data_IF_944962691679
#
_entry.id   IF_944962691679
#
_cell.length_a   1.000
_cell.length_b   1.000
_cell.length_c   1.000
_cell.angle_alpha   90.00
_cell.angle_beta   90.00
_cell.angle_gamma   90.00
#
_symmetry.space_group_name_H-M   'P 1'
#
loop_
_entity.id
_entity.type
_entity.pdbx_description
1 polymer ?
#
# COMPACT_ATOMS: atom_id res chain seq x y z
N UNK A 1 19.22 -15.11 1.50
CA UNK A 1 18.18 -15.48 1.71
C UNK A 1 17.24 -13.72 1.41
N UNK A 2 16.64 -14.39 0.04
CA UNK A 2 16.02 -12.38 -0.41
C UNK A 2 14.78 -12.43 -0.08
N UNK A 3 14.58 -11.25 0.30
CA UNK A 3 13.01 -10.80 0.77
C UNK A 3 13.13 -9.62 -0.71
N UNK A 4 11.80 -9.85 -1.36
CA UNK A 4 11.19 -8.66 -2.58
C UNK A 4 10.18 -7.66 -1.72
N UNK A 5 10.32 -6.72 -1.89
CA UNK A 5 9.41 -5.62 -1.78
C UNK A 5 8.99 -4.92 -3.39
N UNK A 6 7.74 -5.02 -3.37
CA UNK A 6 7.41 -4.49 -5.30
C UNK A 6 6.26 -3.33 -4.53
N UNK A 7 6.83 -2.08 -5.46
CA UNK A 7 6.06 -1.23 -5.74
C UNK A 7 5.69 -0.90 -6.26
N UNK A 8 4.08 0.20 -6.70
CA UNK A 8 3.23 0.31 -7.77
C UNK A 8 2.72 2.06 -7.29
N UNK A 9 3.82 2.63 -7.83
CA UNK A 9 3.10 4.20 -7.61
C UNK A 9 3.14 4.81 -9.05
N UNK A 10 2.66 6.22 -8.40
CA UNK A 10 2.05 7.31 -9.48
C UNK A 10 2.66 8.90 -9.16
N UNK A 11 2.73 8.98 -7.89
CA UNK A 11 3.09 10.15 -7.23
C UNK A 11 4.44 9.77 -6.41
N UNK A 12 5.19 8.65 -5.93
CA UNK A 12 5.94 8.51 -5.69
C UNK A 12 6.19 8.18 -4.16
N UNK A 13 4.70 8.53 -3.27
CA UNK A 13 4.47 8.10 -1.61
C UNK A 13 5.05 6.13 -1.73
N UNK A 14 4.40 5.87 -2.22
CA UNK A 14 4.48 4.28 -2.39
C UNK A 14 6.13 3.28 -2.58
N UNK A 15 6.16 4.07 -3.51
CA UNK A 15 8.20 4.02 -3.67
C UNK A 15 8.72 4.44 -2.64
N UNK A 16 8.75 5.39 -1.48
CA UNK A 16 9.41 6.00 -0.72
C UNK A 16 9.36 5.03 0.51
N UNK A 17 7.79 4.69 0.50
CA UNK A 17 7.76 3.73 1.73
C UNK A 17 8.41 2.68 1.35
N UNK A 18 8.19 2.00 0.29
CA UNK A 18 9.13 1.05 -0.50
C UNK A 18 10.37 0.70 0.07
N UNK A 19 11.17 1.97 -0.57
CA UNK A 19 12.43 2.08 -0.28
C UNK A 19 13.03 2.11 1.45
N UNK A 20 12.06 2.77 2.13
CA UNK A 20 12.87 2.65 3.63
C UNK A 20 12.18 1.00 4.41
N UNK A 21 11.24 0.25 3.67
CA UNK A 21 10.97 -1.21 4.17
C UNK A 21 11.96 -1.81 3.73
N UNK A 22 12.45 -1.37 2.34
CA UNK A 22 13.51 -2.31 1.62
C UNK A 22 15.32 -2.77 2.30
N UNK A 23 15.01 -1.11 2.95
CA UNK A 23 16.48 -0.48 3.64
C UNK A 23 16.38 -1.49 5.27
N UNK A 24 15.45 -1.35 5.51
CA UNK A 24 14.91 -2.21 7.07
C UNK A 24 15.32 -3.33 6.64
N UNK A 25 14.91 -4.00 6.11
CA UNK A 25 14.48 -5.54 5.62
C UNK A 25 16.09 -5.99 5.14
N UNK A 26 17.08 -5.29 4.57
CA UNK A 26 17.87 -5.62 3.50
C UNK A 26 16.78 -6.49 2.18
N UNK A 27 16.58 -5.83 1.68
CA UNK A 27 15.81 -6.55 0.64
C UNK A 27 15.46 -5.85 -0.83
N UNK A 28 15.79 -6.59 -1.88
CA UNK A 28 15.36 -6.38 -3.28
C UNK A 28 14.20 -5.39 -3.30
N UNK A 29 14.77 -4.01 -4.22
CA UNK A 29 13.34 -3.07 -4.10
C UNK A 29 13.17 -3.26 -5.71
N UNK A 30 11.73 -3.28 -6.10
CA UNK A 30 11.32 -3.54 -7.34
C UNK A 30 10.16 -2.69 -7.60
N UNK A 31 10.27 -2.44 -8.94
CA UNK A 31 8.57 -2.14 -9.52
C UNK A 31 7.72 -2.67 -9.79
N UNK A 32 6.57 -2.92 -10.21
CA UNK A 32 5.77 -3.49 -10.27
C UNK A 32 6.12 -4.04 -12.09
N UNK A 33 6.46 -2.80 -12.49
CA UNK A 33 7.31 -3.61 -14.19
C UNK A 33 8.18 -4.48 -14.18
N UNK A 34 8.58 -4.27 -13.26
CA UNK A 34 9.94 -5.50 -13.32
C UNK A 34 9.58 -6.85 -12.68
N UNK A 35 8.86 -7.00 -11.00
CA UNK A 35 8.34 -7.81 -10.77
C UNK A 35 7.33 -8.69 -11.36
N UNK A 36 6.56 -8.02 -12.25
CA UNK A 36 5.71 -8.96 -13.03
C UNK A 36 5.90 -9.92 -14.00
N UNK A 37 7.52 -10.01 -14.53
CA UNK A 37 8.27 -10.86 -15.18
C UNK A 37 9.05 -11.97 -14.40
N UNK A 38 9.37 -11.86 -13.26
CA UNK A 38 10.36 -12.44 -11.70
C UNK A 38 9.02 -13.62 -11.98
N UNK A 39 9.75 -14.40 -11.44
CA UNK A 39 9.32 -15.50 -10.13
C UNK A 39 9.38 -15.03 -8.68
N UNK A 40 8.49 -14.71 -8.23
CA UNK A 40 8.36 -14.36 -6.93
C UNK A 40 8.09 -15.41 -5.91
N UNK A 41 8.41 -16.66 -6.51
CA UNK A 41 8.53 -17.47 -5.46
C UNK A 41 9.79 -18.10 -5.11
N UNK A 42 10.78 -17.30 -5.80
CA UNK A 42 12.36 -17.25 -5.13
C UNK A 42 12.60 -16.75 -4.28
N UNK A 43 11.75 -15.31 -3.57
CA UNK A 43 11.48 -14.87 -2.30
C UNK A 43 10.90 -15.64 -1.16
N UNK A 44 11.68 -15.73 -0.06
CA UNK A 44 11.08 -15.87 1.13
C UNK A 44 9.83 -15.25 1.74
N UNK A 45 9.77 -13.59 1.41
CA UNK A 45 8.59 -12.73 1.91
C UNK A 45 9.01 -11.83 0.71
N UNK A 46 6.89 -11.46 0.08
CA UNK A 46 7.06 -10.64 -0.90
C UNK A 46 6.09 -9.69 -0.35
N UNK A 47 6.76 -8.10 -0.36
CA UNK A 47 6.11 -6.90 0.30
C UNK A 47 5.32 -6.31 -0.77
N UNK A 48 4.10 -5.85 -0.93
CA UNK A 48 3.63 -5.58 -2.29
C UNK A 48 2.97 -3.78 -1.82
N UNK A 49 3.25 -2.88 -2.36
CA UNK A 49 3.11 -1.85 -1.85
C UNK A 49 2.69 -0.82 -2.75
N UNK A 50 1.26 -0.24 -2.98
CA UNK A 50 0.62 0.48 -3.76
C UNK A 50 -0.26 1.90 -3.01
N UNK A 51 -0.57 2.65 -3.81
CA UNK A 51 -1.50 4.19 -3.64
C UNK A 51 -2.83 3.37 -3.90
N UNK A 52 -3.66 3.60 -2.54
CA UNK A 52 -4.92 4.04 -2.78
C UNK A 52 -5.70 4.47 -3.73
N UNK A 53 -6.24 3.69 -5.19
CA UNK A 53 -7.57 4.49 -6.02
C UNK A 53 -8.84 3.82 -5.49
N UNK A 54 -9.46 4.61 -5.57
CA UNK A 54 -11.30 4.12 -5.55
C UNK A 54 -11.43 3.47 -3.66
N UNK A 55 -10.32 3.69 -3.15
CA UNK A 55 -10.31 2.90 -1.90
C UNK A 55 -9.47 1.46 -1.75
N UNK A 56 -9.89 1.07 -3.01
CA UNK A 56 -8.67 -0.26 -2.92
C UNK A 56 -7.16 0.54 -3.66
N UNK A 57 -6.33 -0.95 -3.10
CA UNK A 57 -4.59 -0.90 -3.24
C UNK A 57 -4.48 -0.93 -4.94
N UNK A 58 -3.62 -0.15 -5.75
CA UNK A 58 -3.81 -0.04 -7.07
C UNK A 58 -3.02 -1.33 -7.89
N UNK A 59 -3.38 -1.86 -8.47
CA UNK A 59 -2.49 -3.57 -9.57
C UNK A 59 -2.75 -4.53 -8.55
N UNK A 60 -3.59 -4.20 -7.59
CA UNK A 60 -3.47 -5.59 -6.21
C UNK A 60 -4.31 -7.01 -7.21
N UNK A 61 -5.28 -6.63 -7.96
CA UNK A 61 -6.31 -7.83 -9.05
C UNK A 61 -4.84 -8.33 -9.54
N UNK A 62 -4.07 -7.39 -10.10
CA UNK A 62 -3.32 -8.33 -11.07
C UNK A 62 -2.10 -8.87 -9.97
N UNK A 63 -1.43 -8.21 -9.16
CA UNK A 63 -0.39 -8.70 -8.13
C UNK A 63 -1.41 -10.08 -7.79
N UNK A 64 -2.45 -9.89 -7.35
CA UNK A 64 -3.15 -11.35 -6.87
C UNK A 64 -2.93 -12.35 -7.71
N UNK A 65 -3.89 -12.63 -8.73
CA UNK A 65 -2.78 -13.67 -10.39
C UNK A 65 -1.40 -14.00 -10.22
N UNK A 66 -0.97 -12.90 -10.17
CA UNK A 66 0.75 -13.07 -10.45
C UNK A 66 1.37 -14.07 -8.72
N UNK A 67 0.32 -13.89 -7.75
CA UNK A 67 1.08 -14.92 -6.76
C UNK A 67 0.54 -15.75 -6.77
N UNK A 68 -0.94 -15.80 -7.24
CA UNK A 68 -1.17 -17.22 -7.27
C UNK A 68 -0.69 -18.03 -8.18
N UNK A 69 -0.16 -17.50 -9.65
CA UNK A 69 0.80 -18.23 -10.20
C UNK A 69 2.00 -19.11 -9.90
N UNK A 70 2.53 -18.23 -9.18
CA UNK A 70 3.80 -18.18 -8.42
C UNK A 70 3.93 -19.59 -7.43
N UNK A 71 3.00 -19.72 -6.71
CA UNK A 71 2.61 -20.38 -5.82
C UNK A 71 2.20 -19.92 -4.04
N UNK A 72 2.39 -18.90 -4.17
CA UNK A 72 2.87 -17.74 -3.10
C UNK A 72 1.28 -17.43 -2.12
N UNK A 73 0.24 -17.67 -2.89
CA UNK A 73 -0.91 -16.86 -2.05
C UNK A 73 -1.48 -18.35 -1.08
N UNK A 74 -1.72 -17.96 -0.22
CA UNK A 74 -2.28 -17.90 1.24
C UNK A 74 -1.30 -19.56 2.20
N UNK A 75 0.11 -18.60 1.36
CA UNK A 75 1.42 -19.10 2.40
C UNK A 75 1.53 -18.27 3.47
N UNK A 76 1.19 -17.12 3.67
CA UNK A 76 1.67 -16.25 5.03
C UNK A 76 2.76 -15.73 4.37
N UNK A 77 3.43 -15.66 3.54
CA UNK A 77 4.41 -14.87 2.65
C UNK A 77 4.55 -14.10 1.92
N UNK A 78 3.33 -13.05 2.08
CA UNK A 78 2.52 -11.65 1.42
C UNK A 78 2.33 -10.66 2.55
N UNK A 79 2.85 -9.83 2.12
CA UNK A 79 2.62 -8.90 3.03
C UNK A 79 2.27 -7.63 1.86
N UNK A 80 0.83 -6.55 2.83
CA UNK A 80 0.17 -5.57 1.67
C UNK A 80 0.28 -4.69 2.12
N UNK A 81 0.90 -3.24 1.59
CA UNK A 81 0.87 -1.91 2.16
C UNK A 81 0.31 -1.17 1.26
N UNK A 82 -0.79 -0.30 1.65
CA UNK A 82 -1.52 0.78 1.02
C UNK A 82 -0.79 2.22 1.30
N UNK A 83 -1.18 3.27 0.38
CA UNK A 83 -0.28 4.08 0.86
C UNK A 83 -1.86 5.09 0.08
N UNK A 84 -2.11 6.14 0.76
CA UNK A 84 -3.13 7.27 0.79
C UNK A 84 -3.14 8.56 1.05
N UNK A 85 -3.80 9.69 0.84
CA UNK A 85 -4.39 11.02 1.21
C UNK A 85 -4.96 11.23 2.27
N UNK A 86 -5.40 9.95 2.92
CA UNK A 86 -6.57 10.13 3.57
C UNK A 86 -5.47 9.68 5.64
N UNK A 87 -5.44 10.79 6.10
CA UNK A 87 -5.16 10.46 7.49
C UNK A 87 -4.88 9.06 7.99
N UNK A 88 -4.53 8.51 8.52
CA UNK A 88 -4.36 7.07 9.54
C UNK A 88 -5.85 7.33 10.56
N UNK A 89 -6.47 6.20 10.62
CA UNK A 89 -7.94 6.49 11.77
C UNK A 89 -8.04 5.00 12.03
N UNK A 90 -8.23 5.14 13.10
CA UNK A 90 -8.42 3.19 13.62
C UNK A 90 -10.06 2.94 13.05
N UNK A 91 -10.84 4.00 13.05
CA UNK A 91 -12.26 3.38 12.25
C UNK A 91 -12.52 3.49 11.00
N UNK A 92 -11.34 4.21 9.96
CA UNK A 92 -11.19 4.16 8.63
C UNK A 92 -10.38 3.19 7.84
N UNK A 93 -9.34 3.14 8.60
CA UNK A 93 -8.38 1.96 7.51
C UNK A 93 -8.34 0.57 7.36
N UNK A 94 -9.48 0.20 7.96
CA UNK A 94 -10.60 -0.76 7.40
C UNK A 94 -11.06 -1.04 6.04
N UNK A 95 -11.56 0.40 5.60
CA UNK A 95 -11.73 0.52 4.06
C UNK A 95 -10.80 0.14 3.12
N UNK A 96 -9.42 0.40 2.88
CA UNK A 96 -8.66 -0.11 2.22
C UNK A 96 -8.18 -1.34 2.12
N UNK A 97 -8.44 -2.23 3.24
CA UNK A 97 -8.32 -3.82 3.28
C UNK A 97 -9.62 -3.92 2.51
N UNK A 98 -10.81 -3.77 3.00
CA UNK A 98 -12.16 -4.33 2.48
C UNK A 98 -12.11 -3.89 1.11
N UNK A 99 -12.01 -2.91 0.61
CA UNK A 99 -11.96 -2.34 -1.06
C UNK A 99 -11.31 -3.45 -1.65
N UNK A 100 -9.78 -3.91 -1.03
CA UNK A 100 -8.79 -4.40 -1.95
C UNK A 100 -9.05 -6.41 -1.58
N UNK A 101 -9.52 -6.88 -0.76
CA UNK A 101 -8.97 -8.07 -0.20
C UNK A 101 -10.95 -8.60 -0.29
N UNK A 102 -11.08 -10.27 -1.06
CA UNK A 102 -12.13 -10.58 -0.95
C UNK A 102 -12.86 -10.79 0.40
N UNK A 103 -13.96 -10.75 1.09
CA UNK A 103 -14.36 -11.85 2.46
C UNK A 103 -13.68 -12.41 3.13
N UNK A 104 -13.27 -13.40 2.01
CA UNK A 104 -12.91 -14.72 2.43
C UNK A 104 -11.06 -14.34 2.52
N UNK A 105 -10.51 -13.19 1.94
CA UNK A 105 -9.12 -13.58 2.60
C UNK A 105 -9.39 -12.42 3.63
N UNK A 106 -10.27 -11.47 3.93
CA UNK A 106 -10.27 -10.79 5.10
C UNK A 106 -10.14 -12.17 6.34
N UNK A 107 -11.34 -12.86 6.24
CA UNK A 107 -11.73 -13.83 7.11
C UNK A 107 -10.64 -14.93 7.37
N UNK A 108 -9.66 -15.35 6.62
CA UNK A 108 -9.13 -16.27 6.78
C UNK A 108 -7.61 -15.35 7.15
N UNK A 109 -7.58 -14.29 6.87
CA UNK A 109 -6.29 -13.31 6.86
C UNK A 109 -5.03 -13.89 6.44
N UNK A 110 -5.78 -13.84 4.96
CA UNK A 110 -4.78 -14.53 3.67
C UNK A 110 -3.53 -13.72 3.81
N UNK A 111 -3.08 -12.16 3.92
CA UNK A 111 -2.47 -11.09 3.91
C UNK A 111 -2.67 -10.12 5.77
N UNK A 112 -0.98 -10.06 6.02
CA UNK A 112 -0.91 -8.96 6.80
C UNK A 112 -0.93 -7.73 6.21
N UNK A 113 -1.90 -6.97 6.35
CA UNK A 113 -2.42 -5.91 5.38
C UNK A 113 -2.19 -4.32 6.58
N UNK A 114 -1.22 -3.13 5.99
CA UNK A 114 -1.09 -2.23 6.36
C UNK A 114 -1.14 -0.83 5.68
N UNK A 115 -2.05 0.35 6.25
CA UNK A 115 -2.02 1.70 5.53
C UNK A 115 -1.14 2.78 5.98
N UNK A 116 -0.59 3.02 5.03
CA UNK A 116 0.30 4.66 5.42
C UNK A 116 -0.19 5.68 4.62
N UNK A 117 -0.20 6.93 5.73
CA UNK A 117 -0.17 7.98 4.77
C UNK A 117 0.37 8.10 3.93
N UNK A 118 0.22 9.17 2.98
CA UNK A 118 0.89 9.64 1.95
C UNK A 118 0.79 10.98 2.01
N UNK A 119 0.51 11.70 0.60
CA UNK A 119 0.01 12.59 0.28
C UNK A 119 -0.86 13.28 -1.25
N UNK A 120 -0.96 14.23 -1.35
CA UNK A 120 -1.54 14.90 -2.63
C UNK A 120 -0.05 15.45 -3.28
N UNK A 121 -0.11 14.90 -4.47
CA UNK A 121 1.17 15.05 -5.31
C UNK A 121 0.34 15.43 -6.67
N UNK A 122 0.34 16.62 -7.04
CA UNK A 122 -0.11 16.70 -9.17
C UNK A 122 0.55 16.47 -9.80
N UNK A 123 1.84 16.79 -9.48
CA UNK A 123 3.31 16.09 -10.15
C UNK A 123 3.07 14.60 -10.57
N UNK A 124 3.16 13.94 -11.93
CA UNK A 124 2.95 12.79 -12.11
C UNK A 124 1.61 12.47 -12.38
N UNK A 125 0.46 13.05 -12.03
CA UNK A 125 -0.52 12.66 -11.99
C UNK A 125 -1.29 12.68 -13.64
N UNK A 126 -1.37 11.95 -14.77
CA UNK A 126 -2.15 12.23 -16.06
C UNK A 126 -3.48 13.28 -15.83
N UNK A 127 -4.09 13.55 -17.02
CA UNK A 127 -4.82 14.21 -17.04
C UNK A 127 -6.59 13.60 -16.47
N UNK A 128 -6.68 12.41 -16.49
CA UNK A 128 -8.12 11.67 -16.36
C UNK A 128 -7.60 12.02 -14.95
N UNK A 129 -6.18 11.50 -14.26
CA UNK A 129 -6.14 11.28 -12.37
C UNK A 129 -6.72 12.79 -12.30
N UNK A 130 -5.60 14.09 -12.36
CA UNK A 130 -6.03 15.60 -12.42
C UNK A 130 -7.57 15.88 -12.35
N UNK A 131 -8.35 15.05 -13.41
CA UNK A 131 -9.86 15.58 -13.40
C UNK A 131 -10.41 15.18 -12.22
N UNK A 132 -10.26 13.39 -11.83
CA UNK A 132 -10.99 12.78 -10.85
C UNK A 132 -10.78 13.72 -9.38
N UNK A 133 -9.59 14.05 -9.58
CA UNK A 133 -8.92 14.25 -8.24
C UNK A 133 -9.66 16.19 -8.33
N UNK A 134 -9.75 16.57 -9.20
CA UNK A 134 -10.46 18.22 -8.70
C UNK A 134 -11.88 17.98 -8.98
N UNK A 135 -12.42 16.63 -9.04
CA UNK A 135 -14.04 16.72 -8.94
C UNK A 135 -13.71 16.19 -7.83
N UNK A 136 -13.36 15.24 -6.74
CA UNK A 136 -13.11 14.84 -5.47
C UNK A 136 -13.21 16.04 -4.73
N UNK A 137 -11.77 16.90 -5.08
CA UNK A 137 -11.67 18.01 -4.52
C UNK A 137 -13.31 19.36 -4.11
N UNK A 138 -13.64 19.59 -5.23
CA UNK A 138 -15.23 19.89 -5.13
C UNK A 138 -16.21 19.30 -4.31
N UNK A 139 -15.84 17.75 -4.16
CA UNK A 139 -17.10 17.25 -3.20
C UNK A 139 -17.00 17.15 -2.10
N UNK A 140 -15.33 17.19 -1.59
CA UNK A 140 -15.11 17.34 -0.02
C UNK A 140 -14.82 18.77 0.30
N UNK A 141 -14.64 19.74 -0.28
CA UNK A 141 -14.95 21.11 -0.43
C UNK A 141 -16.89 21.63 -0.07
N UNK A 142 -17.47 20.78 -0.45
CA UNK A 142 -18.59 20.90 -0.26
C UNK A 142 -19.52 20.25 1.11
N UNK A 143 -18.45 19.51 1.77
CA UNK A 143 -18.67 18.62 3.03
C UNK A 143 -17.64 19.48 3.73
N UNK A 144 -17.05 20.69 3.68
CA UNK A 144 -16.05 20.71 4.82
C UNK A 144 -16.62 20.99 5.84
N UNK A 145 -17.78 21.39 6.18
CA UNK A 145 -17.93 21.82 7.48
C UNK A 145 -18.89 20.49 8.18
N UNK A 146 -18.14 19.55 7.91
CA UNK A 146 -18.94 18.23 8.40
C UNK A 146 -17.15 17.45 9.47
N UNK A 147 -16.81 18.78 9.70
CA UNK A 147 -15.40 18.44 11.38
C UNK A 147 -14.21 18.82 10.68
N UNK A 148 -13.66 18.72 11.63
CA UNK A 148 -12.02 19.20 11.40
C UNK A 148 -11.21 18.25 10.39
N UNK A 149 -11.84 16.98 10.62
CA UNK A 149 -10.91 15.85 9.41
C UNK A 149 -11.64 16.53 7.49
N UNK A 150 -13.12 17.01 7.15
CA UNK A 150 -12.95 17.06 6.15
C UNK A 150 -12.71 18.11 5.60
N UNK A 151 -12.31 19.65 6.67
CA UNK A 151 -11.32 20.60 6.30
C UNK A 151 -10.56 20.62 5.87
N UNK A 152 -9.54 19.65 7.12
CA UNK A 152 -8.34 19.21 6.70
C UNK A 152 -8.01 18.83 5.12
N UNK A 153 -8.79 17.47 5.10
CA UNK A 153 -8.52 16.79 3.63
C UNK A 153 -8.88 17.83 2.20
N UNK A 154 -9.83 18.99 2.51
CA UNK A 154 -10.49 19.71 1.67
C UNK A 154 -9.00 20.91 1.47
N UNK A 155 -8.60 20.94 2.45
CA UNK A 155 -7.60 22.24 2.11
C UNK A 155 -5.68 21.59 1.22
N UNK A 156 -6.03 20.44 2.14
CA UNK A 156 -4.71 19.57 1.39
C UNK A 156 -4.85 19.16 0.23
N UNK A 157 -5.88 19.12 -0.73
CA UNK A 157 -6.33 19.02 -1.70
C UNK A 157 -6.11 19.82 -2.33
N UNK A 158 -5.69 20.92 -2.02
CA UNK A 158 -5.97 21.98 -2.99
C UNK A 158 -4.51 22.19 -3.06
N UNK A 159 -3.43 22.47 -2.32
CA UNK A 159 -2.36 22.89 -1.63
C UNK A 159 -1.12 21.78 -2.45
N UNK A 160 -1.62 20.61 -1.97
CA UNK A 160 -1.03 19.38 -2.30
C UNK A 160 -0.22 19.06 -0.77
N UNK A 161 -0.23 18.32 -0.33
CA UNK A 161 1.06 18.00 0.63
C UNK A 161 1.75 16.33 0.97
N UNK A 162 2.68 16.13 1.84
CA UNK A 162 3.30 14.98 2.07
C UNK A 162 3.84 14.66 3.60
N UNK A 163 2.56 13.93 4.00
CA UNK A 163 2.63 13.26 5.53
C UNK A 163 3.25 11.79 5.60
N UNK A 164 4.57 11.65 4.52
CA UNK A 164 5.14 10.70 4.80
C UNK A 164 5.53 10.48 6.06
N UNK A 165 6.10 9.11 6.84
CA UNK A 165 6.26 8.82 8.16
C UNK A 165 7.64 7.97 8.06
N UNK A 166 8.95 8.04 8.36
CA UNK A 166 9.51 6.09 8.31
C UNK A 166 9.25 5.85 9.41
N UNK A 167 8.60 6.41 10.52
CA UNK A 167 8.22 5.36 11.62
C UNK A 167 6.93 4.61 11.32
N UNK A 168 5.84 4.99 10.31
CA UNK A 168 4.99 4.54 9.95
C UNK A 168 5.40 2.99 9.68
N UNK A 169 6.63 2.45 9.25
CA UNK A 169 6.72 1.35 8.70
C UNK A 169 7.22 0.29 9.79
N UNK A 170 7.47 0.71 11.08
CA UNK A 170 8.05 -0.11 12.05
C UNK A 170 7.21 -1.36 12.64
N UNK A 171 5.83 -1.10 12.22
CA UNK A 171 4.91 -2.38 12.46
C UNK A 171 5.05 -3.47 11.21
N UNK A 172 5.10 -3.04 10.41
CA UNK A 172 5.33 -3.79 8.99
C UNK A 172 6.55 -4.56 8.82
N UNK A 173 7.98 -3.79 9.45
CA UNK A 173 9.00 -4.35 9.29
C UNK A 173 9.09 -5.38 10.79
N UNK A 174 8.57 -5.43 11.53
CA UNK A 174 8.72 -6.70 12.76
C UNK A 174 7.56 -7.58 12.48
N UNK A 175 6.31 -7.30 11.63
CA UNK A 175 5.71 -8.43 11.17
C UNK A 175 6.19 -9.25 10.42
N UNK A 176 7.40 -8.64 9.27
CA UNK A 176 8.00 -9.11 8.17
C UNK A 176 9.09 -10.52 8.68
N UNK A 177 10.02 -9.62 9.75
CA UNK A 177 10.69 -10.48 10.87
C UNK A 177 9.76 -11.51 11.51
N UNK A 178 8.91 -11.46 12.05
CA UNK A 178 7.80 -12.32 12.59
C UNK A 178 8.09 -13.58 11.52
N UNK A 179 7.05 -13.30 10.53
CA UNK A 179 6.66 -14.37 9.78
C UNK A 179 8.32 -14.84 9.14
N UNK A 180 9.56 -14.57 8.88
CA UNK A 180 10.49 -15.05 8.22
C UNK A 180 11.47 -16.23 9.88
N UNK A 181 10.90 -15.37 10.77
CA UNK A 181 11.43 -16.33 11.96
C UNK A 181 10.44 -17.43 12.01
N UNK A 182 9.16 -17.48 12.06
CA UNK A 182 8.37 -18.77 11.86
C UNK A 182 8.93 -19.81 11.07
N UNK A 183 9.17 -19.27 9.91
CA UNK A 183 9.64 -20.34 9.13
C UNK A 183 11.22 -21.15 9.41
N UNK A 184 11.54 -20.00 10.26
CA UNK A 184 12.87 -21.31 10.43
C UNK A 184 12.72 -22.17 11.69
N UNK A 185 11.31 -21.87 12.25
CA UNK A 185 11.42 -23.05 13.48
C UNK A 185 10.66 -24.07 12.30
N UNK A 186 10.23 -23.65 11.29
CA UNK A 186 9.34 -25.26 11.18
C UNK A 186 10.19 -25.96 10.25
N UNK A 187 11.27 -26.09 9.73
CA UNK A 187 12.51 -26.35 8.71
C UNK A 187 13.53 -27.20 9.48
#
# INVERSE_FOLDING_TARGET
MSIAVVYNTVTGFSRTYAEWIAQDLEADLLSWDEAKGMNLAAYRLVVYGAGVRMSAVRGFKDFRRKIKRDGLYGTGRVIVFATGGTPVHPDRNWRSPAATLTKEELARGTFSFFYFEGGIAYDGLNWPEKTLLKIFSKRVQKHRHRGEWAEAVANGIVEGYDHTDRKAVTPLVEEARRILASEQACG
#
